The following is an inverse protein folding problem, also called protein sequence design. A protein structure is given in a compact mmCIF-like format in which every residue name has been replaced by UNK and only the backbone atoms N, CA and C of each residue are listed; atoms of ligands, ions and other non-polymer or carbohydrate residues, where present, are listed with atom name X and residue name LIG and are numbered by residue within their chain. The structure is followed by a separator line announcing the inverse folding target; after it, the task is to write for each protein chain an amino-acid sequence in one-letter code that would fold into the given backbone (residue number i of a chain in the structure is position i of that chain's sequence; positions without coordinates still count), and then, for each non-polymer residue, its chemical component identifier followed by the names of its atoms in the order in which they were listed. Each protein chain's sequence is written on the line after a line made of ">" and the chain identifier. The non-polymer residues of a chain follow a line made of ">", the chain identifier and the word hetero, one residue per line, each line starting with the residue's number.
data_IF_455539214830
#
_entry.id   IF_455539214830
#
_cell.length_a   1.000
_cell.length_b   1.000
_cell.length_c   1.000
_cell.angle_alpha   90.00
_cell.angle_beta   90.00
_cell.angle_gamma   90.00
#
_symmetry.space_group_name_H-M   'P 1'
#
loop_
_entity.id
_entity.type
_entity.pdbx_description
1 polymer ?
#
# COMPACT_ATOMS: atom_id res chain seq x y z
N UNK A 1 21.77 21.17 3.07
CA UNK A 1 20.82 20.09 1.86
C UNK A 1 21.78 20.46 0.64
N UNK A 2 23.04 19.42 0.56
CA UNK A 2 23.46 19.47 -1.11
C UNK A 2 22.76 18.90 -1.68
N UNK A 3 23.08 20.23 -2.97
CA UNK A 3 22.51 20.13 -4.30
C UNK A 3 22.69 18.38 -4.75
N UNK A 4 23.32 17.93 -4.53
CA UNK A 4 23.83 16.51 -5.07
C UNK A 4 22.43 14.75 -4.66
N UNK A 5 22.01 15.81 -3.44
CA UNK A 5 20.79 15.08 -3.01
C UNK A 5 19.56 15.73 -3.79
N UNK A 6 19.59 16.32 -4.21
CA UNK A 6 18.42 17.01 -5.15
C UNK A 6 18.47 16.24 -6.84
N UNK A 7 19.76 16.36 -7.02
CA UNK A 7 19.78 15.78 -8.39
C UNK A 7 19.66 14.30 -8.80
N UNK A 8 19.99 13.62 -7.50
CA UNK A 8 19.86 11.77 -7.19
C UNK A 8 17.93 11.91 -7.00
N UNK A 9 17.61 12.86 -6.16
CA UNK A 9 16.24 12.65 -6.22
C UNK A 9 15.48 13.19 -7.65
N UNK A 10 16.14 14.03 -8.73
CA UNK A 10 15.11 14.02 -9.84
C UNK A 10 15.42 13.44 -10.94
N UNK A 11 16.52 12.24 -10.59
CA UNK A 11 16.81 11.55 -11.39
C UNK A 11 16.20 10.14 -11.07
N UNK A 12 15.89 9.69 -10.10
CA UNK A 12 14.55 8.80 -9.38
C UNK A 12 13.48 9.07 -9.64
N UNK A 13 13.03 10.77 -9.69
CA UNK A 13 11.48 10.96 -10.20
C UNK A 13 11.24 10.66 -11.89
N UNK A 14 12.65 10.76 -12.93
CA UNK A 14 12.00 11.20 -14.15
C UNK A 14 11.84 9.41 -14.57
N UNK A 15 12.90 8.54 -13.57
CA UNK A 15 12.71 7.44 -14.01
C UNK A 15 11.36 6.21 -13.72
N UNK A 16 11.11 6.90 -12.55
CA UNK A 16 10.00 6.45 -12.24
C UNK A 16 8.26 6.97 -12.83
N UNK A 17 8.45 8.16 -13.18
CA UNK A 17 7.70 8.56 -14.61
C UNK A 17 7.27 7.88 -16.02
N UNK A 18 8.66 7.32 -16.75
CA UNK A 18 9.15 6.95 -17.59
C UNK A 18 8.72 5.14 -17.74
N UNK A 19 8.09 4.43 -16.74
CA UNK A 19 8.01 3.26 -16.65
C UNK A 19 6.26 3.12 -16.69
N UNK A 20 5.83 4.49 -16.67
CA UNK A 20 4.40 4.13 -16.83
C UNK A 20 3.95 5.12 -18.14
N UNK A 21 3.74 4.94 -19.17
CA UNK A 21 3.70 5.48 -20.62
C UNK A 21 1.72 5.74 -20.35
N UNK A 22 1.46 6.79 -19.59
CA UNK A 22 0.18 7.27 -19.99
C UNK A 22 0.08 8.87 -19.67
N UNK A 23 0.92 9.56 -20.40
CA UNK A 23 0.88 10.86 -19.27
C UNK A 23 0.05 12.25 -20.05
N UNK A 24 -1.02 11.84 -20.75
CA UNK A 24 -2.14 12.91 -21.08
C UNK A 24 -3.25 12.42 -20.09
N UNK A 25 -3.57 11.09 -20.85
CA UNK A 25 -4.94 10.69 -19.41
C UNK A 25 -4.62 10.89 -18.15
N UNK A 26 -3.85 10.45 -18.04
CA UNK A 26 -3.39 10.10 -16.26
C UNK A 26 -3.62 11.62 -15.53
N UNK A 27 -2.86 12.39 -16.59
CA UNK A 27 -3.10 14.25 -15.44
C UNK A 27 -4.10 14.20 -15.25
N UNK A 28 -5.27 14.23 -15.98
CA UNK A 28 -6.60 15.04 -15.46
C UNK A 28 -6.94 13.97 -14.21
N UNK A 29 -6.88 12.43 -14.60
CA UNK A 29 -7.68 11.61 -13.56
C UNK A 29 -7.23 11.67 -12.33
N UNK A 30 -5.68 11.94 -12.17
CA UNK A 30 -5.16 12.00 -10.86
C UNK A 30 -5.71 13.58 -10.36
N UNK A 31 -5.83 14.73 -10.75
CA UNK A 31 -6.53 15.95 -10.67
C UNK A 31 -7.93 15.52 -9.99
N UNK A 32 -8.68 15.02 -10.64
CA UNK A 32 -9.78 14.72 -9.92
C UNK A 32 -10.00 13.80 -8.62
N UNK A 33 -9.53 12.67 -8.53
CA UNK A 33 -8.67 12.29 -7.84
C UNK A 33 -8.42 12.51 -6.37
N UNK A 34 -7.23 13.60 -6.71
CA UNK A 34 -7.12 14.12 -5.66
C UNK A 34 -7.51 15.08 -5.35
N UNK A 35 -8.90 15.58 -5.70
CA UNK A 35 -9.82 16.87 -5.51
C UNK A 35 -10.83 16.56 -4.35
N UNK A 36 -10.83 14.61 -4.36
CA UNK A 36 -11.96 14.29 -3.64
C UNK A 36 -11.41 14.36 -2.30
N UNK A 37 -10.24 14.32 -1.96
CA UNK A 37 -9.42 14.09 -0.38
C UNK A 37 -8.15 15.42 0.04
N UNK A 38 -8.57 16.64 -0.21
CA UNK A 38 -7.59 17.77 0.31
C UNK A 38 -6.15 17.53 -0.15
N UNK A 39 -5.57 16.90 -1.19
CA UNK A 39 -4.53 16.90 -1.22
C UNK A 39 -3.66 17.97 -2.29
N UNK A 40 -2.65 18.06 -1.63
CA UNK A 40 -1.60 19.41 -2.08
C UNK A 40 -0.84 19.19 -2.71
N UNK A 41 -0.81 19.54 -3.75
CA UNK A 41 0.52 19.13 -5.19
C UNK A 41 1.26 19.78 -4.95
N UNK A 42 2.84 19.05 -5.10
CA UNK A 42 4.18 19.21 -5.32
C UNK A 42 5.04 18.36 -6.27
N UNK A 43 5.69 18.36 -7.11
CA UNK A 43 5.77 17.60 -8.53
C UNK A 43 6.74 16.33 -8.35
N UNK A 44 6.52 15.16 -8.93
CA UNK A 44 6.90 14.60 -9.21
C UNK A 44 7.56 12.91 -8.52
N UNK A 45 7.38 12.67 -7.28
CA UNK A 45 8.21 11.74 -6.84
C UNK A 45 6.94 10.69 -5.97
N UNK A 46 5.56 11.15 -5.88
CA UNK A 46 5.05 10.77 -4.67
C UNK A 46 4.01 9.91 -5.35
N UNK A 47 3.72 9.26 -6.61
CA UNK A 47 2.68 8.60 -6.94
C UNK A 47 2.45 7.29 -5.79
N UNK A 48 3.07 6.26 -5.95
CA UNK A 48 2.92 4.73 -5.37
C UNK A 48 2.46 5.19 -3.67
N UNK A 49 3.26 5.92 -3.30
CA UNK A 49 3.27 5.94 -1.78
C UNK A 49 2.05 6.82 -1.03
N UNK A 50 1.74 8.05 -2.39
CA UNK A 50 0.26 9.14 -1.98
C UNK A 50 -0.70 8.24 -2.54
N UNK A 51 -0.81 6.99 -2.76
CA UNK A 51 -1.68 5.79 -3.23
C UNK A 51 -1.55 5.07 -1.64
N UNK A 52 -0.81 4.87 -0.82
CA UNK A 52 -1.19 4.41 0.24
C UNK A 52 -1.74 5.26 1.66
N UNK A 53 -1.50 6.51 1.46
CA UNK A 53 -2.50 7.60 2.11
C UNK A 53 -3.30 7.53 1.80
N UNK A 54 -3.91 6.30 0.57
CA UNK A 54 -5.65 5.87 0.30
C UNK A 54 -5.64 5.15 0.81
N UNK A 55 -5.40 4.41 2.28
CA UNK A 55 -5.89 3.33 2.88
C UNK A 55 -8.16 4.46 3.06
N UNK A 56 -8.29 5.32 3.00
CA UNK A 56 -9.01 6.16 2.94
C UNK A 56 -10.16 5.04 1.77
N UNK A 57 -9.54 5.50 0.58
CA UNK A 57 -10.69 5.38 -0.82
C UNK A 57 -10.55 3.71 -0.60
N UNK A 58 -9.46 2.95 -0.44
CA UNK A 58 -9.22 1.29 -1.28
C UNK A 58 -10.08 1.12 -0.08
N UNK A 59 -10.45 1.17 1.51
CA UNK A 59 -11.24 0.95 2.09
C UNK A 59 -13.10 1.44 1.90
N UNK A 60 -12.62 2.28 1.28
CA UNK A 60 -14.24 2.69 0.56
C UNK A 60 -14.92 2.26 0.00
N UNK A 61 -13.77 1.89 -1.20
CA UNK A 61 -14.53 1.49 -2.52
C UNK A 61 -14.61 -0.44 -2.51
N UNK A 62 -13.44 -0.46 -1.76
CA UNK A 62 -13.48 -2.01 -2.06
C UNK A 62 -13.45 -2.80 -0.38
N UNK A 63 -14.64 -3.49 -0.16
CA UNK A 63 -15.33 -3.99 1.13
C UNK A 63 -13.85 -5.21 1.80
N UNK A 64 -13.03 -5.78 1.25
CA UNK A 64 -12.07 -6.87 1.09
C UNK A 64 -10.77 -6.16 2.10
N UNK A 65 -11.01 -4.56 2.31
CA UNK A 65 -9.42 -3.82 2.54
C UNK A 65 -9.79 -3.15 3.92
N UNK A 66 -11.01 -3.24 4.49
CA UNK A 66 -11.66 -2.32 5.39
C UNK A 66 -10.10 -2.39 6.69
N UNK A 67 -10.08 -1.37 7.25
CA UNK A 67 -8.92 -2.03 8.07
C UNK A 67 -9.88 -2.59 9.50
N UNK A 68 -11.02 -2.46 9.78
CA UNK A 68 -12.20 -3.56 10.73
C UNK A 68 -11.77 -4.93 10.91
N UNK A 69 -10.68 -5.51 9.09
CA UNK A 69 -10.57 -6.55 9.22
C UNK A 69 -8.83 -6.57 9.75
N UNK A 70 -8.70 -5.80 10.11
CA UNK A 70 -6.87 -5.99 10.98
C UNK A 70 -6.95 -5.86 12.08
N UNK A 71 -6.66 -6.97 12.43
CA UNK A 71 -6.95 -7.22 13.91
C UNK A 71 -5.39 -6.91 14.53
N UNK A 72 -5.31 -5.93 15.07
CA UNK A 72 -4.07 -5.38 15.84
C UNK A 72 -3.38 -3.96 15.32
N UNK A 73 -4.19 -3.08 14.64
CA UNK A 73 -3.61 -1.85 13.98
C UNK A 73 -3.80 -1.04 14.88
N UNK A 74 -4.38 -1.07 15.61
CA UNK A 74 -5.06 0.18 16.95
C UNK A 74 -3.50 -0.36 18.02
N UNK A 75 -3.47 -1.30 18.08
CA UNK A 75 -1.91 -1.91 19.15
C UNK A 75 -1.01 -1.45 18.79
N UNK A 76 -0.94 -2.06 17.69
CA UNK A 76 0.44 -1.56 17.28
C UNK A 76 1.00 -0.58 16.70
N UNK A 77 -0.28 0.68 16.79
CA UNK A 77 0.08 1.79 16.43
C UNK A 77 0.42 2.33 18.32
N UNK A 78 -0.23 1.91 18.94
CA UNK A 78 0.11 2.64 20.73
C UNK A 78 1.20 1.58 21.22
N UNK A 79 1.70 0.78 20.66
CA UNK A 79 3.64 0.28 20.78
C UNK A 79 4.30 1.42 20.51
N UNK A 80 3.96 2.43 19.11
CA UNK A 80 5.00 3.26 18.62
C UNK A 80 5.04 4.85 19.31
N UNK A 81 4.65 4.57 20.74
CA UNK A 81 4.73 5.88 21.25
C UNK A 81 4.79 7.49 20.17
N UNK A 82 4.02 7.37 19.67
CA UNK A 82 4.01 8.65 18.43
C UNK A 82 3.67 10.07 19.20
N UNK A 83 4.33 11.00 19.19
CA UNK A 83 4.53 12.02 19.68
C UNK A 83 3.06 12.94 19.26
N UNK A 84 2.76 13.42 20.52
CA UNK A 84 0.89 13.44 20.77
C UNK A 84 0.60 15.10 20.02
N UNK A 85 -0.22 15.16 19.54
CA UNK A 85 -0.16 16.47 18.67
C UNK A 85 0.57 17.03 17.97
N UNK A 86 1.28 16.69 17.32
CA UNK A 86 2.19 16.90 15.97
C UNK A 86 1.86 16.20 14.76
N UNK A 87 2.10 16.90 13.58
CA UNK A 87 1.57 16.31 11.94
C UNK A 87 3.21 15.64 11.93
N UNK A 88 3.09 14.66 11.40
CA UNK A 88 4.05 13.69 10.59
C UNK A 88 4.37 14.04 8.83
N UNK A 89 5.76 14.27 8.75
CA UNK A 89 5.80 14.29 7.37
C UNK A 89 5.46 12.92 6.06
N UNK A 90 5.94 13.20 5.32
CA UNK A 90 5.51 12.05 4.27
C UNK A 90 5.98 10.42 5.01
N UNK A 91 7.81 10.74 5.00
CA UNK A 91 8.70 9.77 5.63
C UNK A 91 8.57 9.31 6.51
N UNK A 92 8.08 10.03 7.95
CA UNK A 92 7.36 9.89 8.55
C UNK A 92 6.16 8.77 8.86
N UNK A 93 5.36 9.06 8.07
CA UNK A 93 4.33 8.68 8.07
C UNK A 93 4.29 6.99 6.98
N UNK A 94 5.11 7.00 6.36
CA UNK A 94 5.50 5.65 5.79
C UNK A 94 6.15 4.70 6.89
N UNK A 95 7.67 5.54 7.16
CA UNK A 95 8.48 4.60 8.45
C UNK A 95 7.30 4.23 9.67
N UNK A 96 6.10 4.97 9.80
CA UNK A 96 5.55 4.61 10.93
C UNK A 96 4.53 3.87 10.49
N UNK A 97 4.09 3.41 9.10
CA UNK A 97 3.10 2.56 8.80
C UNK A 97 4.20 1.27 8.65
N UNK A 98 5.44 1.75 7.89
CA UNK A 98 6.18 0.17 8.17
C UNK A 98 5.88 -0.54 9.44
N UNK A 99 6.58 -0.01 10.33
CA UNK A 99 6.50 -0.37 11.47
C UNK A 99 4.90 -0.54 12.30
N UNK A 100 3.79 -0.25 11.69
CA UNK A 100 2.76 -0.56 11.93
C UNK A 100 2.52 -2.23 11.42
N UNK A 101 2.60 -2.23 10.16
CA UNK A 101 2.32 -3.26 8.93
C UNK A 101 3.33 -4.37 9.57
N UNK A 102 4.73 -4.21 10.08
CA UNK A 102 5.71 -5.47 10.53
C UNK A 102 4.84 -5.65 11.40
N UNK A 103 4.49 -5.20 12.57
CA UNK A 103 4.06 -5.30 14.02
C UNK A 103 2.54 -6.36 13.78
N UNK A 104 1.84 -5.96 13.03
CA UNK A 104 0.18 -6.31 12.42
C UNK A 104 0.87 -7.83 12.01
N UNK A 105 1.85 -8.47 10.88
CA UNK A 105 1.80 -8.93 10.45
C UNK A 105 2.69 -10.05 11.16
N UNK A 106 3.46 -9.79 12.06
CA UNK A 106 4.07 -10.51 13.07
C UNK A 106 2.97 -10.97 14.05
N UNK A 107 2.01 -9.99 14.91
CA UNK A 107 1.19 -10.23 15.43
C UNK A 107 -0.12 -11.19 15.43
N UNK A 108 -0.11 -11.02 13.61
CA UNK A 108 -0.93 -12.10 12.85
C UNK A 108 -0.53 -13.28 12.40
N UNK A 109 0.90 -13.51 12.67
CA UNK A 109 1.26 -15.24 12.63
C UNK A 109 1.34 -14.66 11.02
N UNK A 110 1.13 -13.67 10.20
CA UNK A 110 1.47 -13.95 8.45
C UNK A 110 3.02 -13.99 7.92
N UNK A 111 3.90 -13.68 8.72
CA UNK A 111 5.44 -13.31 8.70
C UNK A 111 6.18 -14.03 10.06
N UNK A 112 6.98 -14.35 9.93
CA UNK A 112 8.49 -14.49 10.77
C UNK A 112 9.12 -12.68 11.14
N UNK A 113 9.29 -12.71 12.61
CA UNK A 113 10.05 -11.76 13.34
C UNK A 113 11.54 -11.53 12.20
N UNK A 114 11.86 -12.60 12.35
CA UNK A 114 13.57 -13.01 11.35
C UNK A 114 13.59 -13.38 10.39
N UNK A 115 14.54 -13.26 9.47
CA UNK A 115 14.81 -13.83 8.09
C UNK A 115 14.17 -14.93 8.45
N UNK A 116 14.28 -15.75 7.26
CA UNK A 116 13.54 -15.11 5.76
C UNK A 116 12.36 -14.58 5.76
N UNK A 117 11.85 -13.39 5.55
CA UNK A 117 10.23 -13.05 5.71
C UNK A 117 9.75 -13.70 4.28
N UNK A 118 8.74 -14.23 4.86
CA UNK A 118 7.63 -15.18 3.93
C UNK A 118 5.96 -15.08 4.60
N UNK A 119 5.06 -14.87 3.72
CA UNK A 119 3.63 -15.32 3.98
C UNK A 119 3.88 -16.94 4.44
N UNK A 120 3.24 -16.66 5.51
CA UNK A 120 2.42 -18.07 6.01
C UNK A 120 1.29 -18.08 5.38
N UNK A 121 1.11 -18.79 4.09
CA UNK A 121 -0.18 -19.03 3.63
C UNK A 121 -1.50 -20.07 4.06
N UNK A 122 -1.21 -20.48 5.38
CA UNK A 122 -2.32 -21.36 5.92
C UNK A 122 -2.83 -20.20 7.24
N UNK A 123 -1.24 -19.66 7.85
CA UNK A 123 -2.11 -18.78 8.98
C UNK A 123 -3.10 -17.22 8.41
N UNK A 124 -2.50 -17.14 7.13
CA UNK A 124 -3.52 -15.87 6.16
C UNK A 124 -4.99 -16.47 5.82
N UNK A 125 -4.71 -17.59 5.26
CA UNK A 125 -6.00 -18.39 5.01
C UNK A 125 -6.79 -18.56 5.93
N UNK A 126 -6.52 -19.15 6.97
CA UNK A 126 -6.82 -18.94 8.59
C UNK A 126 -8.13 -17.81 9.17
N UNK A 127 -6.92 -16.82 8.86
CA UNK A 127 -7.15 -15.56 9.20
C UNK A 127 -8.36 -14.71 8.11
N UNK A 128 -8.45 -15.04 7.31
CA UNK A 128 -9.31 -14.23 6.00
C UNK A 128 -11.04 -15.88 6.52
N UNK A 129 -10.51 -16.58 6.78
CA UNK A 129 -12.13 -17.81 6.83
C UNK A 129 -12.71 -16.93 8.16
N UNK A 130 -12.20 -16.38 9.04
CA UNK A 130 -12.27 -15.56 10.14
C UNK A 130 -13.17 -14.34 10.02
N UNK A 131 -12.45 -13.93 9.06
CA UNK A 131 -12.90 -11.80 9.03
C UNK A 131 -13.48 -11.72 7.67
N UNK A 132 -13.28 -12.23 6.95
CA UNK A 132 -13.82 -12.39 5.49
C UNK A 132 -15.01 -11.73 4.98
N UNK A 133 -16.22 -11.19 4.82
CA UNK A 133 -17.49 -10.45 4.77
C UNK A 133 -17.53 -12.09 3.73
N UNK A 134 -19.36 -12.52 4.17
CA UNK A 134 -19.67 -13.19 3.09
C UNK A 134 -20.33 -12.85 1.77
N UNK A 135 -20.58 -13.55 0.51
CA UNK A 135 -20.13 -14.95 0.92
C UNK A 135 -17.96 -15.49 0.81
N UNK A 136 -17.85 -16.11 1.52
CA UNK A 136 -16.48 -16.56 1.90
C UNK A 136 -16.00 -17.51 0.75
N UNK A 137 -17.10 -17.95 -0.01
CA UNK A 137 -16.50 -18.72 -1.70
C UNK A 137 -16.09 -17.80 -2.41
N UNK A 138 -16.44 -16.28 -2.64
CA UNK A 138 -15.30 -15.41 -3.41
C UNK A 138 -14.49 -14.12 -2.45
N UNK A 139 -14.83 -13.86 -1.32
CA UNK A 139 -13.99 -13.05 -0.73
C UNK A 139 -12.63 -13.81 -0.40
N UNK A 140 -12.83 -15.03 0.47
CA UNK A 140 -11.10 -15.34 1.02
C UNK A 140 -10.51 -15.74 -0.24
N UNK A 141 -10.68 -16.34 -1.07
CA UNK A 141 -9.93 -16.62 -2.78
C UNK A 141 -9.34 -15.46 -3.24
N UNK A 142 -10.47 -14.23 -3.48
CA UNK A 142 -10.12 -13.55 -3.93
C UNK A 142 -8.21 -12.52 -3.12
N UNK A 143 -8.92 -12.90 -1.99
CA UNK A 143 -7.59 -12.09 -0.89
C UNK A 143 -6.33 -13.17 -0.82
N UNK A 144 -6.40 -14.35 -0.88
CA UNK A 144 -5.75 -15.63 -0.55
C UNK A 144 -4.90 -15.45 -2.29
N UNK A 145 -5.47 -14.83 -3.53
CA UNK A 145 -4.78 -14.70 -4.53
C UNK A 145 -3.96 -13.71 -4.72
N UNK A 146 -4.84 -12.23 -4.23
CA UNK A 146 -3.93 -11.27 -3.95
C UNK A 146 -2.59 -11.37 -3.22
N UNK A 147 -2.61 -12.24 -2.36
CA UNK A 147 -1.78 -12.20 -1.17
C UNK A 147 -0.49 -12.74 -1.78
N UNK A 148 -1.07 -14.11 -2.36
CA UNK A 148 0.05 -14.65 -3.52
C UNK A 148 0.35 -13.83 -5.05
N UNK A 149 0.08 -13.24 -5.52
CA UNK A 149 0.22 -12.37 -6.43
C UNK A 149 1.20 -11.39 -5.82
N UNK A 150 1.23 -10.59 -4.46
CA UNK A 150 1.39 -9.63 -4.33
C UNK A 150 3.32 -10.22 -3.42
N UNK A 151 3.40 -11.40 -3.28
CA UNK A 151 4.45 -11.78 -2.26
C UNK A 151 5.17 -12.45 -4.13
N UNK A 152 4.92 -13.00 -4.96
CA UNK A 152 5.65 -12.74 -6.37
C UNK A 152 5.75 -11.37 -6.58
N UNK A 153 5.26 -10.63 -6.99
CA UNK A 153 5.24 -8.98 -7.52
C UNK A 153 6.04 -8.30 -6.42
N UNK A 154 6.27 -8.83 -5.15
CA UNK A 154 7.44 -8.11 -4.59
C UNK A 154 8.44 -8.49 -4.66
N UNK A 155 8.98 -10.10 -4.57
CA UNK A 155 9.93 -10.88 -4.90
C UNK A 155 10.63 -10.22 -6.52
N UNK A 156 9.94 -9.81 -7.64
CA UNK A 156 10.48 -9.74 -8.72
C UNK A 156 10.92 -8.19 -8.23
N UNK A 157 10.18 -7.07 -7.59
CA UNK A 157 10.51 -5.58 -7.90
C UNK A 157 10.67 -5.34 -6.72
N UNK A 158 11.57 -6.13 -5.48
CA UNK A 158 11.87 -5.71 -4.14
C UNK A 158 12.71 -4.30 -4.40
N UNK A 159 13.96 -4.66 -4.86
CA UNK A 159 14.91 -3.72 -5.17
C UNK A 159 14.17 -2.23 -5.68
N UNK A 160 13.29 -2.07 -5.97
CA UNK A 160 12.39 -0.49 -7.06
C UNK A 160 11.85 -0.31 -5.63
N UNK A 161 11.47 -0.91 -3.96
CA UNK A 161 10.89 -0.54 -3.22
C UNK A 161 11.55 0.06 -1.77
N UNK A 162 13.03 -0.79 -2.45
CA UNK A 162 13.84 -0.01 -1.67
C UNK A 162 14.34 1.74 -1.54
N UNK A 163 13.15 2.25 -0.49
CA UNK A 163 13.39 3.49 -0.61
C UNK A 163 14.38 4.09 0.61
N UNK A 164 15.56 4.42 0.33
CA UNK A 164 16.24 4.95 1.56
C UNK A 164 15.35 6.38 2.17
N UNK A 165 14.64 5.74 3.32
CA UNK A 165 14.15 6.63 4.67
C UNK A 165 14.90 7.08 5.74
N UNK A 166 14.91 8.53 6.09
CA UNK A 166 15.86 9.29 7.15
C UNK A 166 15.42 8.11 8.32
N UNK A 167 16.40 7.87 9.34
CA UNK A 167 16.12 7.70 10.20
C UNK A 167 15.53 8.64 11.22
N UNK A 168 14.29 7.89 11.59
CA UNK A 168 13.18 8.81 12.57
C UNK A 168 13.74 8.74 14.40
N UNK A 169 13.94 9.81 15.03
CA UNK A 169 14.40 9.82 16.09
C UNK A 169 13.87 8.94 17.35
N UNK A 170 11.86 9.18 16.96
CA UNK A 170 11.39 8.47 17.73
C UNK A 170 10.90 6.73 17.68
N UNK A 171 10.97 6.38 16.70
CA UNK A 171 11.03 4.95 16.43
C UNK A 171 12.72 4.34 17.07
N UNK A 172 12.56 3.49 17.82
CA UNK A 172 13.82 2.87 18.23
C UNK A 172 14.54 1.67 17.59
N UNK A 173 13.66 1.09 16.83
CA UNK A 173 14.31 0.10 16.39
C UNK A 173 13.64 0.30 14.63
N UNK A 174 14.60 -0.11 13.93
CA UNK A 174 14.27 0.01 13.01
C UNK A 174 13.06 -1.23 11.97
N UNK A 175 12.09 -0.83 11.34
CA UNK A 175 11.21 -1.76 10.63
C UNK A 175 11.29 -2.07 9.37
N UNK A 176 11.17 -3.12 9.18
CA UNK A 176 11.19 -3.72 7.89
C UNK A 176 9.74 -3.71 7.19
N UNK A 177 10.49 -3.68 5.83
CA UNK A 177 9.47 -2.56 4.60
C UNK A 177 8.74 -3.78 4.34
N UNK A 178 9.04 -5.25 4.36
CA UNK A 178 8.14 -6.28 3.24
C UNK A 178 6.96 -6.36 3.51
N UNK A 179 6.37 -6.29 5.23
CA UNK A 179 5.02 -6.10 5.28
C UNK A 179 4.05 -5.44 4.78
N UNK A 180 4.53 -3.82 4.74
CA UNK A 180 4.14 -2.76 4.40
C UNK A 180 3.91 -2.50 2.81
N UNK A 181 4.92 -3.49 2.20
CA UNK A 181 5.32 -3.88 0.55
C UNK A 181 4.27 -4.48 0.05
N UNK A 182 3.94 -5.68 0.96
CA UNK A 182 2.61 -6.74 0.47
C UNK A 182 1.05 -5.95 0.76
N UNK A 183 1.29 -5.08 1.64
CA UNK A 183 -0.32 -4.27 2.06
C UNK A 183 -0.50 -3.32 1.30
N UNK A 184 0.59 -2.76 0.68
CA UNK A 184 0.69 -1.60 -0.34
C UNK A 184 0.08 -2.46 -2.24
N UNK A 185 0.72 -3.65 -2.45
CA UNK A 185 0.35 -4.22 -3.35
C UNK A 185 -1.02 -5.03 -3.42
N UNK A 186 -1.59 -5.95 -1.87
CA UNK A 186 -2.64 -6.33 -2.04
C UNK A 186 -3.87 -4.94 -2.05
N UNK A 187 -3.86 -3.52 -1.05
CA UNK A 187 -4.80 -3.08 -1.78
C UNK A 187 -4.32 -1.97 -3.03
N UNK A 188 -3.17 -2.40 -3.90
CA UNK A 188 -3.76 -1.87 -5.64
C UNK A 188 -4.36 -2.88 -6.11
N UNK A 189 -4.21 -4.00 -6.41
CA UNK A 189 -4.72 -5.17 -6.43
C UNK A 189 -6.37 -5.12 -6.40
N UNK A 190 -6.66 -5.06 -5.43
CA UNK A 190 -8.22 -4.98 -4.52
C UNK A 190 -8.60 -3.40 -5.49
N UNK A 191 -8.20 -2.64 -5.62
CA UNK A 191 -8.38 -1.59 -6.17
C UNK A 191 -8.79 -1.81 -7.81
N UNK A 192 -7.95 -2.72 -8.18
CA UNK A 192 -7.72 -3.20 -10.10
C UNK A 192 -9.35 -3.79 -9.95
N UNK A 193 -9.47 -4.89 -9.42
CA UNK A 193 -9.73 -6.03 -8.91
C UNK A 193 -11.17 -6.57 -8.25
N UNK A 194 -11.14 -5.69 -7.17
CA UNK A 194 -12.05 -6.14 -6.45
C UNK A 194 -13.56 -6.51 -7.16
N UNK A 195 -14.31 -7.89 -6.58
CA UNK A 195 -15.20 -8.51 -6.79
C UNK A 195 -16.48 -7.26 -6.58
N UNK A 196 -17.20 -7.18 -8.37
CA UNK A 196 -18.47 -6.32 -8.33
C UNK A 196 -19.43 -6.39 -6.57
N UNK A 197 -19.47 -7.49 -6.36
CA UNK A 197 -20.51 -7.63 -5.36
C UNK A 197 -19.82 -6.72 -4.01
N UNK A 198 -18.22 -6.67 -4.05
CA UNK A 198 -17.56 -6.58 -2.70
C UNK A 198 -17.13 -4.67 -2.90
N UNK A 199 -17.24 -4.32 -4.30
CA UNK A 199 -17.05 -3.16 -4.88
C UNK A 199 -18.44 -2.00 -4.55
N UNK A 200 -17.97 -0.82 -4.04
CA UNK A 200 -19.00 0.40 -3.74
C UNK A 200 -19.44 1.22 -5.67
N UNK A 201 -20.02 0.65 -6.26
CA UNK A 201 -20.38 1.47 -7.30
C UNK A 201 -20.51 3.10 -7.54
N UNK A 202 -19.70 3.56 -6.90
CA UNK A 202 -19.97 5.15 -7.05
C UNK A 202 -19.14 6.07 -7.96
N UNK A 203 -19.34 7.33 -8.70
CA UNK A 203 -18.52 7.54 -9.63
C UNK A 203 -17.41 8.15 -8.87
N UNK A 204 -16.98 8.10 -7.79
CA UNK A 204 -15.49 8.44 -6.92
C UNK A 204 -15.03 7.18 -7.22
N UNK A 205 -15.58 6.07 -6.88
CA UNK A 205 -14.80 4.43 -6.80
C UNK A 205 -14.63 4.27 -8.73
N UNK A 206 -15.55 4.38 -9.29
CA UNK A 206 -15.23 4.07 -10.86
C UNK A 206 -14.06 4.84 -11.11
N UNK A 207 -13.88 6.24 -11.00
CA UNK A 207 -12.42 7.35 -11.16
C UNK A 207 -11.53 6.68 -10.46
N UNK A 208 -11.94 6.00 -9.21
CA UNK A 208 -10.60 5.47 -8.79
C UNK A 208 -9.89 4.16 -9.60
N UNK A 209 -11.06 3.05 -9.49
CA UNK A 209 -10.68 1.68 -10.07
C UNK A 209 -9.86 2.57 -11.17
N UNK A 210 -10.14 3.16 -12.49
CA UNK A 210 -10.27 3.49 -13.82
C UNK A 210 -8.51 3.71 -13.64
N UNK A 211 -7.95 4.80 -12.24
CA UNK A 211 -6.61 5.20 -12.05
C UNK A 211 -6.09 4.33 -12.13
N UNK A 212 -6.07 3.25 -10.95
CA UNK A 212 -5.36 1.96 -10.62
C UNK A 212 -4.84 1.25 -11.64
N UNK A 213 -6.17 1.18 -12.87
CA UNK A 213 -5.95 0.24 -13.53
C UNK A 213 -4.97 0.73 -14.98
N UNK A 214 -4.99 1.89 -15.38
CA UNK A 214 -4.28 2.95 -16.07
C UNK A 214 -3.20 3.43 -15.75
N UNK A 215 -2.63 3.82 -14.68
CA UNK A 215 -2.08 4.99 -14.41
C UNK A 215 -1.05 4.25 -13.10
N UNK A 216 -1.25 3.19 -12.43
CA UNK A 216 -0.56 2.59 -11.95
C UNK A 216 0.14 1.14 -12.22
N UNK A 217 -0.62 0.67 -13.11
CA UNK A 217 0.18 -0.83 -13.96
C UNK A 217 -0.98 -1.35 -13.23
N UNK A 218 -1.33 -2.63 -14.06
CA UNK A 218 -1.90 -4.29 -13.60
C UNK A 218 -0.71 -4.88 -13.17
N UNK A 219 -1.02 -5.75 -11.50
CA UNK A 219 0.13 -6.13 -11.05
C UNK A 219 -0.01 -7.44 -11.62
N UNK A 220 -0.62 -7.79 -12.22
CA UNK A 220 -0.58 -9.57 -12.55
C UNK A 220 0.05 -9.07 -13.80
N UNK A 221 -0.28 -8.34 -14.85
CA UNK A 221 0.63 -7.93 -16.08
C UNK A 221 2.53 -7.98 -15.79
N UNK A 222 2.44 -7.43 -14.77
CA UNK A 222 4.27 -7.62 -14.41
C UNK A 222 4.76 -8.67 -13.94
N UNK A 223 3.81 -9.65 -13.07
CA UNK A 223 4.08 -11.00 -13.09
C UNK A 223 5.13 -11.92 -13.86
N UNK A 224 5.12 -11.61 -14.97
CA UNK A 224 5.61 -11.92 -15.88
C UNK A 224 6.38 -11.48 -17.03
#
# INVERSE_FOLDING_TARGET
>A
MSMRVLLLLQILLLWFCSLMNGETNCKADRKKAAVSEGIYQREGTFIIVRTYFNKSLSIRCCQLTRPSLDRGNAECKNTLNLPLGRSFNFAELYTINMCIEECNYIASGYTDADPPYRLDLANIRHNLEEIMPQPQLESVPFMMDAYNKCEIFRTLHAGRFTLHLPDIEFIEEPCNPFALQLTICVRMLAMQKCPSRFYLDTEECRLARNYFTQCVGDIETNLG
#
